data_IF_498832838733
#
_entry.id   IF_498832838733
#
_cell.length_a   1.000
_cell.length_b   1.000
_cell.length_c   1.000
_cell.angle_alpha   90.00
_cell.angle_beta   90.00
_cell.angle_gamma   90.00
#
_symmetry.space_group_name_H-M   'P 1'
#
loop_
_entity.id
_entity.type
_entity.pdbx_description
1 polymer ?
#
# COMPACT_ATOMS: atom_id res chain seq x y z
N UNK A 1 -31.29 -5.96 5.07
CA UNK A 1 -32.51 -5.28 3.67
C UNK A 1 -31.35 -5.78 2.35
N UNK A 2 -32.05 -6.42 1.62
CA UNK A 2 -31.35 -6.81 0.08
C UNK A 2 -31.47 -6.09 -0.78
N UNK A 3 -30.31 -5.01 -1.32
CA UNK A 3 -30.14 -4.67 -2.22
C UNK A 3 -30.35 -5.88 -3.41
N UNK A 4 -30.73 -4.77 -4.58
CA UNK A 4 -30.75 -6.07 -5.23
C UNK A 4 -29.11 -6.29 -6.59
N UNK A 5 -28.65 -7.00 -6.33
CA UNK A 5 -27.30 -7.47 -7.03
C UNK A 5 -27.16 -7.99 -8.60
N UNK A 6 -26.55 -7.24 -9.31
CA UNK A 6 -26.81 -7.26 -10.86
C UNK A 6 -25.24 -7.78 -11.12
N UNK A 7 -24.93 -8.71 -11.49
CA UNK A 7 -23.52 -9.21 -11.81
C UNK A 7 -23.30 -8.41 -13.29
N UNK A 8 -22.54 -7.36 -13.92
CA UNK A 8 -22.07 -6.88 -14.86
C UNK A 8 -21.25 -7.44 -15.62
N UNK A 9 -20.11 -7.69 -14.91
CA UNK A 9 -18.71 -7.77 -15.67
C UNK A 9 -17.64 -8.48 -14.51
N UNK A 10 -16.89 -9.76 -15.20
CA UNK A 10 -15.52 -10.19 -14.59
C UNK A 10 -14.30 -8.94 -14.95
N UNK A 11 -13.55 -8.53 -14.07
CA UNK A 11 -12.62 -7.58 -14.42
C UNK A 11 -11.08 -8.57 -14.13
N UNK A 12 -10.89 -9.40 -13.31
CA UNK A 12 -9.83 -10.18 -13.00
C UNK A 12 -9.89 -11.22 -12.04
N UNK A 13 -8.98 -11.84 -11.77
CA UNK A 13 -8.48 -13.16 -11.51
C UNK A 13 -7.23 -13.19 -10.35
N UNK A 14 -6.59 -13.25 -9.28
CA UNK A 14 -5.69 -13.30 -8.78
C UNK A 14 -5.59 -14.48 -7.48
N UNK A 15 -4.23 -14.52 -6.96
CA UNK A 15 -4.01 -15.69 -6.25
C UNK A 15 -5.10 -15.53 -5.09
N UNK A 16 -5.95 -14.52 -4.50
CA UNK A 16 -6.73 -15.11 -3.40
C UNK A 16 -7.77 -15.19 -3.61
N UNK A 17 -8.95 -14.96 -4.63
CA UNK A 17 -9.82 -15.22 -5.77
C UNK A 17 -10.06 -14.21 -7.56
N UNK A 18 -11.05 -13.72 -7.34
CA UNK A 18 -11.99 -12.92 -8.33
C UNK A 18 -12.72 -11.84 -8.31
N UNK A 19 -12.61 -11.00 -8.64
CA UNK A 19 -13.28 -9.79 -8.67
C UNK A 19 -14.20 -9.55 -10.01
N UNK A 20 -15.37 -9.25 -9.20
CA UNK A 20 -16.50 -9.07 -10.35
C UNK A 20 -17.16 -7.42 -10.72
N UNK A 21 -17.65 -6.67 -11.50
CA UNK A 21 -18.28 -5.76 -11.52
C UNK A 21 -19.72 -6.31 -11.18
N UNK A 22 -20.12 -5.36 -10.15
CA UNK A 22 -21.72 -5.65 -9.61
C UNK A 22 -22.76 -4.30 -9.89
N UNK A 23 -23.67 -4.34 -9.95
CA UNK A 23 -24.43 -2.85 -10.09
C UNK A 23 -25.06 -3.33 -8.65
N UNK A 24 -25.48 -2.72 -7.74
CA UNK A 24 -26.14 -2.86 -6.71
C UNK A 24 -27.75 -1.75 -6.80
N UNK A 25 -28.79 -2.35 -6.62
CA UNK A 25 -30.45 -1.15 -6.71
C UNK A 25 -30.38 -1.20 -5.49
N UNK A 26 -30.75 -0.29 -4.83
CA UNK A 26 -31.91 0.56 -3.62
C UNK A 26 -33.09 0.40 -4.05
N UNK A 27 -33.71 0.28 -2.84
CA UNK A 27 -35.52 -0.04 -2.75
C UNK A 27 -35.53 1.56 -3.33
N UNK A 28 -34.78 2.62 -3.12
CA UNK A 28 -35.59 4.01 -4.06
C UNK A 28 -35.30 3.86 -5.38
N UNK A 29 -34.99 2.90 -6.15
CA UNK A 29 -34.20 3.02 -7.49
C UNK A 29 -33.08 3.83 -7.55
N UNK A 30 -32.00 3.93 -6.43
CA UNK A 30 -30.66 4.35 -6.79
C UNK A 30 -30.40 2.91 -7.42
N UNK A 31 -29.09 3.32 -8.11
CA UNK A 31 -27.86 2.55 -8.48
C UNK A 31 -26.26 2.40 -8.52
N UNK A 32 -25.54 1.96 -7.63
CA UNK A 32 -24.41 2.21 -7.78
C UNK A 32 -23.28 0.99 -8.27
N UNK A 33 -22.01 1.07 -8.91
CA UNK A 33 -21.47 0.32 -9.10
C UNK A 33 -19.97 -0.39 -7.90
N UNK A 34 -20.15 -1.46 -7.92
CA UNK A 34 -18.63 -1.75 -7.23
C UNK A 34 -18.37 -2.75 -7.37
N UNK A 35 -16.54 -2.58 -7.41
CA UNK A 35 -15.52 -3.65 -7.84
C UNK A 35 -15.86 -4.89 -6.24
N UNK A 36 -16.45 -5.82 -6.46
CA UNK A 36 -16.58 -6.85 -5.39
C UNK A 36 -15.31 -8.10 -5.62
N UNK A 37 -14.75 -8.26 -4.65
CA UNK A 37 -13.28 -8.60 -4.79
C UNK A 37 -14.09 -10.33 -3.85
N UNK A 38 -13.94 -11.26 -4.47
CA UNK A 38 -14.44 -12.72 -3.76
C UNK A 38 -13.40 -13.37 -3.77
N UNK A 39 -13.41 -14.00 -2.24
CA UNK A 39 -12.64 -15.23 -1.71
C UNK A 39 -13.13 -16.22 -1.13
N UNK A 40 -12.89 -17.53 -1.61
CA UNK A 40 -13.19 -18.99 -1.31
C UNK A 40 -12.77 -18.99 0.57
N UNK A 41 -13.87 -20.01 1.19
CA UNK A 41 -13.87 -20.36 2.80
C UNK A 41 -12.75 -20.59 2.99
N UNK A 42 -11.41 -21.09 2.48
CA UNK A 42 -10.18 -21.51 2.56
C UNK A 42 -9.52 -20.47 3.17
N UNK A 43 -9.49 -19.37 1.97
CA UNK A 43 -8.64 -17.61 2.07
C UNK A 43 -9.60 -16.75 2.61
N UNK A 44 -10.43 -17.12 3.16
CA UNK A 44 -11.44 -15.72 3.98
C UNK A 44 -10.62 -15.32 4.59
N UNK A 45 -9.50 -15.63 5.31
CA UNK A 45 -8.63 -14.86 6.60
C UNK A 45 -7.79 -14.13 5.66
N UNK A 46 -7.33 -14.09 4.50
CA UNK A 46 -6.63 -13.04 4.05
C UNK A 46 -7.76 -11.97 3.71
N UNK A 47 -8.50 -12.36 3.16
CA UNK A 47 -9.46 -11.07 2.55
C UNK A 47 -10.35 -10.22 3.80
N UNK A 48 -10.24 -11.07 5.16
CA UNK A 48 -10.47 -10.37 6.64
C UNK A 48 -9.81 -9.37 6.51
N UNK A 49 -8.34 -9.73 6.69
CA UNK A 49 -7.20 -9.05 7.43
C UNK A 49 -7.20 -7.76 6.35
N UNK A 50 -7.41 -7.72 4.43
CA UNK A 50 -7.54 -6.77 4.29
C UNK A 50 -8.81 -5.78 4.53
N UNK A 51 -9.88 -6.38 4.64
CA UNK A 51 -10.95 -5.69 5.22
C UNK A 51 -10.62 -4.74 6.33
N UNK A 52 -9.99 -5.62 7.33
CA UNK A 52 -9.37 -4.53 8.58
C UNK A 52 -8.40 -3.50 8.35
N UNK A 53 -7.40 -3.77 7.42
CA UNK A 53 -6.26 -2.40 7.31
C UNK A 53 -7.26 -1.43 6.11
N UNK A 54 -8.31 -1.54 5.38
CA UNK A 54 -8.91 -1.11 4.83
C UNK A 54 -10.06 0.14 5.72
N UNK A 55 -10.29 -1.06 6.78
CA UNK A 55 -11.12 -0.25 7.61
C UNK A 55 -10.25 1.05 8.48
N UNK A 56 -9.31 0.74 8.57
CA UNK A 56 -8.34 1.49 9.46
C UNK A 56 -7.76 2.83 8.29
N UNK A 57 -7.86 2.54 7.26
CA UNK A 57 -7.42 3.75 6.07
C UNK A 57 -8.71 4.15 5.48
N UNK A 58 -9.99 4.01 6.04
CA UNK A 58 -11.20 4.74 5.17
C UNK A 58 -11.03 6.19 5.47
N UNK A 59 -11.41 6.47 3.98
CA UNK A 59 -11.59 7.78 3.75
C UNK A 59 -10.00 8.87 4.21
N UNK A 60 -8.81 8.08 4.06
CA UNK A 60 -7.83 8.85 3.81
C UNK A 60 -7.58 8.82 2.11
N UNK A 61 -6.93 9.97 1.87
CA UNK A 61 -7.11 9.91 0.40
C UNK A 61 -5.87 9.23 -0.50
N UNK A 62 -5.97 8.70 -1.77
CA UNK A 62 -5.26 7.92 -2.42
C UNK A 62 -5.25 6.59 -1.69
N UNK A 63 -6.32 6.41 -1.68
CA UNK A 63 -6.15 4.61 -0.90
C UNK A 63 -7.75 4.44 -1.52
N UNK A 64 -8.06 2.98 -1.37
CA UNK A 64 -8.99 2.31 -2.33
C UNK A 64 -10.56 2.30 -1.43
N UNK A 65 -11.61 2.76 -1.70
CA UNK A 65 -12.47 3.12 -0.30
C UNK A 65 -13.35 1.36 -0.77
N UNK A 66 -12.97 0.98 0.45
CA UNK A 66 -14.18 -0.45 0.82
C UNK A 66 -15.37 -0.15 1.09
N UNK A 67 -16.57 -0.71 0.55
CA UNK A 67 -17.96 -0.43 1.44
C UNK A 67 -18.02 -1.59 2.26
N UNK A 68 -19.10 -1.05 3.67
CA UNK A 68 -19.37 -1.58 4.05
C UNK A 68 -18.33 -2.09 5.25
N UNK A 69 -19.03 -2.74 6.58
CA UNK A 69 -18.18 -2.61 7.65
C UNK A 69 -17.60 -4.76 8.17
N UNK A 70 -18.02 -5.12 7.14
CA UNK A 70 -17.74 -7.00 7.61
C UNK A 70 -18.08 -7.55 5.54
N UNK A 71 -17.38 -8.61 6.01
CA UNK A 71 -17.14 -9.32 4.25
C UNK A 71 -19.21 -9.91 4.24
N UNK A 72 -19.30 -9.65 2.79
CA UNK A 72 -20.77 -10.78 2.91
C UNK A 72 -20.53 -12.22 2.37
N UNK A 73 -21.37 -12.61 2.91
CA UNK A 73 -21.51 -14.01 2.16
C UNK A 73 -22.22 -14.37 1.11
N UNK A 74 -21.38 -14.85 -0.06
CA UNK A 74 -22.33 -15.14 -1.00
C UNK A 74 -22.12 -16.64 -1.69
N UNK A 75 -22.69 -17.57 -2.75
CA UNK A 75 -22.37 -18.76 -3.52
C UNK A 75 -22.05 -18.19 -4.84
N UNK A 76 -20.66 -18.86 -5.19
CA UNK A 76 -20.20 -18.70 -6.25
C UNK A 76 -20.76 -19.51 -7.55
N UNK A 77 -20.62 -19.24 -8.71
CA UNK A 77 -21.78 -19.88 -9.94
C UNK A 77 -21.55 -21.68 -9.78
N UNK A 78 -20.08 -22.34 -9.27
CA UNK A 78 -20.28 -23.96 -8.83
C UNK A 78 -20.73 -24.10 -7.56
N UNK A 79 -21.68 -22.99 -6.71
CA UNK A 79 -22.14 -23.69 -5.93
C UNK A 79 -21.77 -23.18 -4.16
N UNK A 80 -20.04 -22.88 -4.04
CA UNK A 80 -19.56 -22.73 -2.81
C UNK A 80 -19.47 -21.72 -2.41
N UNK A 81 -19.26 -21.54 -0.51
CA UNK A 81 -19.54 -20.71 -0.33
C UNK A 81 -18.44 -19.53 -0.68
N UNK A 82 -18.55 -18.20 -0.78
CA UNK A 82 -17.22 -17.26 -1.46
C UNK A 82 -18.00 -15.92 -0.07
N UNK A 83 -16.71 -15.25 0.30
CA UNK A 83 -16.83 -14.11 1.34
C UNK A 83 -16.58 -12.94 0.40
N UNK A 84 -17.35 -11.66 0.05
CA UNK A 84 -17.44 -10.68 -0.24
C UNK A 84 -16.89 -9.37 -0.09
N UNK A 85 -15.67 -8.76 -0.51
CA UNK A 85 -15.28 -7.29 0.01
C UNK A 85 -15.44 -6.61 -1.25
N UNK A 86 -16.66 -5.48 -0.72
CA UNK A 86 -17.13 -4.43 -1.89
C UNK A 86 -15.94 -3.06 -1.77
N UNK A 87 -15.88 -3.11 -2.93
CA UNK A 87 -14.38 -2.29 -3.36
C UNK A 87 -15.52 -0.78 -4.44
N UNK A 88 -14.55 0.60 -3.81
CA UNK A 88 -15.10 1.14 -5.11
C UNK A 88 -14.52 0.79 -6.45
N UNK A 89 -15.34 1.39 -7.63
CA UNK A 89 -15.11 0.54 -8.90
C UNK A 89 -14.10 1.70 -9.37
N UNK A 90 -13.37 1.42 -10.15
CA UNK A 90 -12.11 2.14 -10.63
C UNK A 90 -12.04 2.05 -12.50
N UNK A 91 -13.09 3.27 -13.07
CA UNK A 91 -13.26 2.96 -14.47
C UNK A 91 -12.38 3.26 -15.16
N UNK A 92 -11.66 3.63 -14.94
CA UNK A 92 -10.27 3.46 -15.85
C UNK A 92 -9.34 2.67 -15.85
N UNK A 93 -9.44 1.34 -14.78
CA UNK A 93 -8.97 0.72 -14.60
C UNK A 93 -7.59 0.41 -13.95
N UNK A 94 -6.72 -0.70 -13.76
CA UNK A 94 -4.76 -0.17 -13.09
C UNK A 94 -4.44 0.79 -13.76
N UNK A 95 -3.47 0.86 -13.17
CA UNK A 95 -2.46 1.99 -14.24
C UNK A 95 -1.75 0.42 -15.19
N UNK A 96 -1.60 -0.78 -14.37
CA UNK A 96 -0.68 -1.36 -15.84
C UNK A 96 -2.03 -1.40 -17.36
N UNK A 97 -3.25 -1.65 -16.64
CA UNK A 97 -4.54 -1.89 -18.21
C UNK A 97 -3.92 0.23 -18.55
N UNK A 98 -3.64 1.07 -18.17
CA UNK A 98 -4.23 2.33 -18.74
C UNK A 98 -3.09 2.55 -19.51
N UNK A 99 -1.77 1.89 -19.00
CA UNK A 99 -0.67 2.14 -19.58
C UNK A 99 -0.42 2.09 -21.55
N UNK A 100 -1.70 0.75 -21.64
CA UNK A 100 -2.58 0.53 -23.24
C UNK A 100 -3.07 1.17 -23.77
N UNK A 101 -3.29 2.58 -23.11
CA UNK A 101 -4.32 3.83 -23.72
C UNK A 101 -2.83 4.55 -24.36
N UNK A 102 -1.88 4.00 -24.45
CA UNK A 102 -0.49 4.95 -24.81
C UNK A 102 0.27 4.08 -25.63
N UNK A 103 0.42 4.38 -27.10
CA UNK A 103 0.86 3.80 -28.40
C UNK A 103 2.20 3.01 -27.96
N UNK A 104 3.44 3.53 -26.73
CA UNK A 104 4.32 2.87 -26.68
C UNK A 104 4.51 2.37 -24.98
N UNK A 105 2.97 2.51 -24.59
CA UNK A 105 2.84 2.18 -23.05
C UNK A 105 3.15 3.33 -22.40
N UNK A 106 3.82 4.45 -22.62
CA UNK A 106 4.53 5.82 -21.60
C UNK A 106 3.74 6.66 -21.58
N UNK A 107 3.93 7.20 -20.27
CA UNK A 107 3.16 8.08 -19.95
C UNK A 107 3.95 9.64 -20.13
N UNK A 108 3.18 10.88 -20.22
CA UNK A 108 3.85 11.80 -20.36
C UNK A 108 4.10 12.03 -19.18
N UNK A 109 5.20 13.14 -19.02
CA UNK A 109 6.00 13.00 -17.44
C UNK A 109 4.89 14.03 -16.25
N UNK A 110 4.60 14.91 -17.35
CA UNK A 110 3.52 15.71 -16.07
C UNK A 110 2.78 14.89 -15.47
N UNK A 111 2.21 13.75 -15.75
CA UNK A 111 0.94 12.90 -15.41
C UNK A 111 1.79 11.66 -14.63
N UNK A 112 3.26 10.91 -15.03
CA UNK A 112 4.00 10.84 -14.17
C UNK A 112 4.20 11.16 -13.06
N UNK A 113 4.72 12.70 -12.85
CA UNK A 113 4.77 13.22 -11.52
C UNK A 113 3.66 13.52 -10.62
N UNK A 114 2.37 13.52 -11.02
CA UNK A 114 1.52 13.56 -10.44
C UNK A 114 1.05 12.14 -9.78
N UNK A 115 0.90 11.12 -10.46
CA UNK A 115 0.30 10.18 -10.09
C UNK A 115 1.80 9.76 -9.22
N UNK A 116 2.96 9.82 -9.32
CA UNK A 116 4.10 9.15 -8.08
C UNK A 116 3.61 10.20 -7.12
N UNK A 117 3.44 11.19 -7.22
CA UNK A 117 2.95 12.26 -5.57
C UNK A 117 1.84 11.61 -5.32
N UNK A 118 0.88 11.18 -5.77
CA UNK A 118 -0.71 10.77 -5.22
C UNK A 118 0.08 9.23 -4.75
N UNK A 119 0.65 8.20 -5.24
CA UNK A 119 1.21 6.72 -4.65
C UNK A 119 1.71 7.23 -3.13
N UNK A 120 2.79 8.24 -3.42
CA UNK A 120 3.90 8.84 -2.13
C UNK A 120 2.68 8.77 -0.96
N UNK A 121 1.71 9.69 -1.26
CA UNK A 121 0.52 9.97 -0.39
C UNK A 121 -0.26 9.43 0.54
N UNK A 122 -0.81 8.08 -0.87
CA UNK A 122 -1.19 6.93 -0.27
C UNK A 122 -0.02 6.52 0.43
N UNK A 123 1.18 6.34 0.12
CA UNK A 123 2.16 5.48 1.29
C UNK A 123 2.56 6.44 2.83
N UNK A 124 2.10 7.30 2.35
CA UNK A 124 2.14 8.03 3.91
C UNK A 124 1.11 7.91 4.59
N UNK A 125 0.20 7.59 4.35
CA UNK A 125 -1.55 7.27 5.08
C UNK A 125 -0.88 5.70 5.55
N UNK A 126 -0.16 4.81 4.72
CA UNK A 126 -0.38 3.39 5.17
C UNK A 126 0.54 3.77 6.06
N UNK A 127 1.77 3.74 5.97
CA UNK A 127 2.85 3.97 6.54
C UNK A 127 3.24 4.54 8.10
N UNK A 128 2.37 5.58 7.91
CA UNK A 128 1.26 6.42 8.86
C UNK A 128 0.43 5.46 9.91
N UNK A 129 0.40 4.77 9.56
CA UNK A 129 -1.19 3.65 10.60
C UNK A 129 -0.09 2.18 11.24
N UNK A 130 1.30 2.27 10.61
CA UNK A 130 1.81 0.88 10.83
C UNK A 130 2.17 0.14 10.28
N UNK A 131 1.40 0.39 9.07
CA UNK A 131 1.28 -0.93 7.56
C UNK A 131 2.57 -0.77 7.08
N UNK A 132 3.02 -1.63 5.81
CA UNK A 132 3.89 -1.75 4.90
C UNK A 132 2.93 -2.60 3.97
N UNK A 133 3.03 -1.59 2.60
CA UNK A 133 2.25 -2.36 1.71
C UNK A 133 2.34 -3.96 0.92
N UNK A 134 3.32 -3.89 0.59
CA UNK A 134 4.12 -4.91 0.36
C UNK A 134 3.98 -5.51 -0.74
N UNK A 135 3.17 -4.73 -2.21
CA UNK A 135 2.62 -5.44 -3.32
C UNK A 135 2.60 -4.06 -4.47
N UNK A 136 3.31 -2.94 -3.89
CA UNK A 136 3.59 -2.14 -4.55
C UNK A 136 3.93 -2.87 -6.15
N UNK A 137 2.28 -2.06 -7.20
CA UNK A 137 3.04 -3.08 -8.64
C UNK A 137 1.70 -1.58 -9.67
N UNK A 138 1.93 -1.84 -10.77
CA UNK A 138 0.84 -1.11 -12.16
C UNK A 138 -0.07 -1.94 -11.79
N UNK A 139 -0.15 -2.79 -11.49
CA UNK A 139 -1.68 -3.76 -11.29
C UNK A 139 -2.22 -3.50 -9.85
N UNK A 140 -1.73 -2.96 -8.91
CA UNK A 140 -2.54 -2.57 -8.31
C UNK A 140 -2.65 -1.11 -7.45
N UNK A 141 -1.96 -0.36 -8.38
CA UNK A 141 -2.69 0.90 -8.42
C UNK A 141 -3.90 1.33 -9.82
N UNK A 142 -4.89 2.21 -8.99
CA UNK A 142 -6.03 2.03 -9.84
C UNK A 142 -6.19 3.44 -9.58
N UNK A 143 -6.43 3.64 -11.14
CA UNK A 143 -6.98 5.55 -12.11
C UNK A 143 -8.32 5.29 -11.83
N UNK A 144 -8.86 6.46 -11.31
CA UNK A 144 -10.17 6.96 -11.76
C UNK A 144 -9.59 8.76 -12.61
N UNK A 145 -11.34 9.18 -13.60
CA UNK A 145 -11.39 10.32 -13.66
C UNK A 145 -11.03 11.22 -12.66
N UNK A 146 -10.61 12.36 -12.58
CA UNK A 146 -10.60 13.24 -11.49
C UNK A 146 -11.96 14.13 -11.83
N UNK A 147 -12.00 14.43 -10.26
CA UNK A 147 -13.58 14.84 -9.93
C UNK A 147 -13.29 16.72 -10.20
N UNK A 148 -12.17 16.66 -10.40
CA UNK A 148 -12.06 18.74 -10.34
C UNK A 148 -11.48 18.86 -11.72
N UNK A 149 -11.72 19.94 -12.67
CA UNK A 149 -11.14 20.47 -13.50
C UNK A 149 -9.99 21.25 -13.53
N UNK A 150 -9.86 21.73 -12.46
CA UNK A 150 -8.51 22.43 -12.11
C UNK A 150 -7.52 21.58 -11.45
N UNK A 151 -7.67 20.53 -11.56
CA UNK A 151 -6.29 19.43 -11.37
C UNK A 151 -6.23 18.10 -12.46
N UNK A 152 -5.54 17.68 -11.94
CA UNK A 152 -4.99 16.16 -12.97
C UNK A 152 -5.97 15.78 -13.62
N UNK A 153 -5.91 15.22 -14.46
CA UNK A 153 -6.83 14.47 -15.21
C UNK A 153 -7.83 13.41 -14.53
N UNK A 154 -6.76 12.57 -13.90
CA UNK A 154 -7.05 11.38 -13.30
C UNK A 154 -6.60 11.72 -12.32
N UNK A 155 -6.94 10.55 -10.93
CA UNK A 155 -6.56 10.55 -9.70
C UNK A 155 -6.02 8.94 -9.56
N UNK A 156 -5.25 8.34 -8.89
CA UNK A 156 -4.80 7.35 -8.78
C UNK A 156 -4.93 6.70 -7.04
N UNK A 157 -5.46 5.95 -6.97
CA UNK A 157 -5.70 5.12 -5.18
C UNK A 157 -5.08 3.73 -5.28
N UNK A 158 -4.37 3.43 -4.12
CA UNK A 158 -3.90 1.86 -3.48
C UNK A 158 -4.83 0.84 -3.54
N UNK A 159 -4.49 -0.35 -4.06
CA UNK A 159 -5.61 -1.19 -3.65
C UNK A 159 -4.80 -1.97 -3.28
N UNK A 160 -5.33 -3.52 -2.71
CA UNK A 160 -4.91 -4.88 -2.54
C UNK A 160 -3.96 -5.02 -1.74
N UNK A 161 -4.67 -4.93 -0.83
CA UNK A 161 -3.69 -5.06 0.98
C UNK A 161 -3.76 -6.56 1.37
N UNK A 162 -3.83 -7.83 0.78
CA UNK A 162 -3.92 -8.70 1.24
C UNK A 162 -2.30 -9.52 1.86
N UNK A 163 -1.67 -8.31 1.00
CA UNK A 163 -0.09 -8.85 0.79
C UNK A 163 0.69 -7.96 1.81
N UNK A 164 -0.36 -6.59 2.48
CA UNK A 164 0.03 -5.78 3.92
C UNK A 164 0.49 -6.60 5.10
N UNK A 165 1.43 -6.00 5.74
CA UNK A 165 2.05 -6.16 7.00
C UNK A 165 2.27 -4.99 8.35
N UNK A 166 2.07 -5.59 9.36
CA UNK A 166 2.72 -4.75 10.20
C UNK A 166 4.48 -4.36 9.91
N UNK A 167 4.53 -3.10 10.34
CA UNK A 167 5.52 -2.46 10.18
C UNK A 167 6.58 -2.95 11.30
N UNK A 168 7.72 -4.42 11.03
CA UNK A 168 8.48 -5.12 11.70
C UNK A 168 8.18 -6.50 11.98
N UNK A 169 6.76 -6.84 11.01
CA UNK A 169 6.32 -8.09 10.58
C UNK A 169 7.39 -9.04 9.97
N UNK A 170 7.52 -10.48 10.67
CA UNK A 170 8.06 -11.81 9.95
C UNK A 170 6.93 -12.74 9.05
N UNK A 171 6.76 -12.27 8.18
CA UNK A 171 6.01 -13.17 7.32
C UNK A 171 6.16 -14.69 7.25
N UNK A 172 5.74 -15.96 7.84
CA UNK A 172 6.17 -17.56 7.87
C UNK A 172 6.80 -17.59 6.16
N UNK A 173 6.39 -17.31 5.46
CA UNK A 173 6.52 -17.31 3.70
C UNK A 173 7.55 -16.51 2.99
N UNK A 174 8.32 -15.70 3.89
CA UNK A 174 9.37 -15.55 3.44
C UNK A 174 10.53 -16.14 4.56
N UNK A 175 10.41 -17.68 4.21
CA UNK A 175 11.43 -18.06 4.71
C UNK A 175 12.76 -18.39 3.96
N UNK A 176 13.94 -18.64 4.16
CA UNK A 176 15.25 -18.31 3.94
C UNK A 176 15.92 -19.04 2.57
N UNK A 177 14.67 -19.83 2.03
CA UNK A 177 14.90 -20.83 1.27
C UNK A 177 13.83 -20.61 0.30
N UNK A 178 12.91 -19.77 0.19
CA UNK A 178 11.46 -19.68 -0.41
C UNK A 178 11.36 -17.84 -0.25
N UNK A 179 12.14 -16.68 -0.53
CA UNK A 179 11.61 -15.56 0.04
C UNK A 179 10.23 -14.70 -0.78
N UNK A 180 9.57 -15.66 -1.35
CA UNK A 180 8.47 -14.43 -2.35
C UNK A 180 7.60 -14.27 -1.38
N UNK A 181 7.60 -12.75 -1.07
CA UNK A 181 6.04 -12.53 -1.24
C UNK A 181 6.06 -11.45 -2.27
N UNK A 182 4.88 -11.28 -2.91
CA UNK A 182 4.38 -10.35 -3.47
C UNK A 182 4.92 -10.54 -5.41
N UNK A 183 5.12 -9.70 -5.79
CA UNK A 183 5.95 -9.90 -7.47
C UNK A 183 7.77 -9.47 -7.18
N UNK A 184 8.16 -10.60 -7.54
CA UNK A 184 9.66 -10.39 -7.56
C UNK A 184 10.29 -8.97 -8.44
N UNK A 185 9.83 -9.38 -9.07
CA UNK A 185 9.74 -7.88 -10.25
C UNK A 185 9.80 -6.31 -9.59
N UNK A 186 9.18 -6.08 -8.73
CA UNK A 186 9.25 -4.73 -8.20
C UNK A 186 9.85 -4.98 -6.31
N UNK A 187 10.57 -6.05 -6.24
CA UNK A 187 10.96 -6.59 -4.75
C UNK A 187 12.54 -5.61 -4.57
N UNK A 188 12.43 -5.37 -3.29
CA UNK A 188 13.98 -4.66 -3.13
C UNK A 188 14.62 -6.12 -2.30
N UNK A 189 16.37 -5.29 -2.64
CA UNK A 189 16.99 -6.44 -2.31
C UNK A 189 17.28 -7.33 -0.90
N UNK A 190 16.75 -6.24 -0.04
CA UNK A 190 16.71 -6.70 1.54
C UNK A 190 15.39 -8.07 1.60
N UNK A 191 14.61 -7.59 0.59
CA UNK A 191 13.24 -8.97 1.18
C UNK A 191 13.87 -10.27 1.14
N UNK A 192 14.97 -10.61 0.50
CA UNK A 192 15.42 -11.55 -0.17
C UNK A 192 16.29 -12.12 1.10
N UNK A 193 16.77 -11.11 1.70
CA UNK A 193 17.58 -11.44 2.84
C UNK A 193 17.51 -11.26 4.31
N UNK A 194 16.56 -10.75 4.79
CA UNK A 194 16.27 -10.22 5.68
C UNK A 194 14.94 -10.51 6.37
N UNK A 195 14.02 -10.48 5.77
CA UNK A 195 12.32 -11.38 5.12
C UNK A 195 11.67 -10.68 6.32
N UNK A 196 11.85 -9.15 6.67
CA UNK A 196 11.39 -8.31 7.73
C UNK A 196 10.45 -6.84 7.01
N UNK A 197 8.87 -6.86 7.82
CA UNK A 197 8.63 -5.51 6.90
C UNK A 197 8.59 -4.20 7.14
N UNK A 198 9.44 -3.37 6.11
CA UNK A 198 9.99 -2.18 6.73
C UNK A 198 9.31 -1.28 5.22
N UNK A 199 8.83 0.26 5.57
CA UNK A 199 8.43 1.11 4.93
C UNK A 199 8.96 1.38 3.60
N UNK A 200 10.73 0.59 3.81
CA UNK A 200 11.81 1.37 2.52
C UNK A 200 11.66 0.86 1.26
N UNK A 201 10.53 -1.10 1.84
CA UNK A 201 10.27 -1.89 0.46
C UNK A 201 9.40 -1.32 -0.39
N UNK A 202 8.45 -0.27 0.20
CA UNK A 202 7.26 0.16 -0.65
C UNK A 202 7.78 0.90 -1.79
N UNK A 203 9.09 1.84 -1.12
CA UNK A 203 9.24 2.73 -1.69
C UNK A 203 10.59 2.66 -2.84
N UNK A 204 11.50 1.23 -2.84
CA UNK A 204 11.87 0.55 -4.10
C UNK A 204 10.93 0.12 -5.03
N UNK A 205 9.73 -0.32 -4.84
CA UNK A 205 8.90 -0.78 -5.52
C UNK A 205 7.80 0.92 -6.17
N UNK A 206 8.33 1.75 -5.54
CA UNK A 206 7.81 2.73 -6.26
C UNK A 206 8.67 3.53 -7.15
N UNK A 207 10.21 3.35 -6.83
CA UNK A 207 11.34 3.87 -8.13
C UNK A 207 10.94 2.70 -9.36
N UNK A 208 11.10 1.47 -8.96
CA UNK A 208 10.08 0.52 -9.76
C UNK A 208 9.02 0.93 -10.73
N UNK A 209 8.08 1.58 -10.28
CA UNK A 209 6.82 2.24 -10.95
C UNK A 209 6.85 3.06 -11.39
N UNK A 210 7.87 4.28 -11.41
CA UNK A 210 8.18 5.49 -11.57
C UNK A 210 9.38 4.66 -13.20
N UNK A 211 10.26 3.62 -12.54
CA UNK A 211 10.94 3.33 -14.33
C UNK A 211 9.97 2.75 -14.83
N UNK A 212 8.86 2.04 -14.38
CA UNK A 212 7.91 1.15 -15.48
C UNK A 212 6.99 2.56 -16.47
N UNK A 213 6.56 3.83 -15.69
CA UNK A 213 6.04 4.56 -16.12
C UNK A 213 6.40 5.27 -17.20
N UNK A 214 7.94 5.43 -17.54
CA UNK A 214 8.55 6.14 -18.01
C UNK A 214 8.95 4.99 -19.33
N UNK A 215 9.28 3.88 -19.54
CA UNK A 215 9.73 3.65 -20.41
C UNK A 215 8.85 2.58 -20.76
N UNK A 216 7.80 2.25 -20.52
CA UNK A 216 6.51 1.50 -20.72
C UNK A 216 6.35 -0.12 -20.58
N UNK A 217 7.91 -0.36 -19.77
CA UNK A 217 8.34 -1.54 -19.88
C UNK A 217 8.10 -2.23 -18.19
N UNK A 218 8.36 -3.29 -17.92
CA UNK A 218 8.24 -3.76 -16.21
C UNK A 218 10.00 -3.71 -15.95
N UNK A 219 9.91 -3.41 -14.72
CA UNK A 219 11.60 -3.54 -14.18
C UNK A 219 12.00 -4.67 -14.60
N UNK A 220 13.41 -5.09 -14.73
CA UNK A 220 14.20 -6.38 -15.40
C UNK A 220 13.88 -6.72 -16.59
N UNK A 221 13.01 -6.13 -17.74
CA UNK A 221 12.63 -6.66 -18.97
C UNK A 221 14.12 -7.51 -19.50
N UNK A 222 13.28 -8.76 -19.89
CA UNK A 222 14.24 -9.56 -20.53
C UNK A 222 14.75 -10.65 -19.55
N UNK A 223 15.05 -10.56 -17.97
CA UNK A 223 15.70 -11.06 -16.96
C UNK A 223 15.28 -11.86 -16.68
N UNK A 224 15.18 -13.78 -16.24
CA UNK A 224 14.39 -14.82 -15.99
C UNK A 224 14.38 -14.80 -14.61
N UNK A 225 13.27 -14.41 -14.14
CA UNK A 225 12.73 -14.58 -12.53
C UNK A 225 14.00 -15.21 -11.70
N UNK A 226 14.16 -15.92 -12.37
CA UNK A 226 15.36 -17.41 -11.14
C UNK A 226 16.51 -16.45 -10.93
N UNK A 227 16.77 -15.15 -11.95
CA UNK A 227 18.13 -14.31 -12.21
C UNK A 227 18.26 -13.06 -11.13
N UNK A 228 16.64 -12.85 -11.11
CA UNK A 228 16.91 -11.50 -10.78
C UNK A 228 16.51 -11.75 -9.48
N UNK A 229 16.68 -12.47 -8.31
CA UNK A 229 17.04 -12.78 -7.37
C UNK A 229 18.54 -12.75 -7.10
N UNK A 230 18.95 -13.51 -8.12
CA UNK A 230 20.79 -13.54 -8.18
C UNK A 230 21.39 -11.70 -7.91
N UNK A 231 20.38 -11.02 -9.50
CA UNK A 231 21.19 -9.55 -9.28
C UNK A 231 20.79 -9.11 -8.11
N UNK A 232 19.63 -9.21 -7.33
CA UNK A 232 19.53 -8.17 -6.05
C UNK A 232 19.83 -9.07 -4.69
N UNK A 233 20.62 -10.11 -5.02
CA UNK A 233 21.44 -10.75 -3.23
C UNK A 233 22.82 -9.95 -4.07
N UNK A 234 23.37 -9.61 -5.02
CA UNK A 234 24.30 -9.10 -5.50
C UNK A 234 24.90 -7.74 -5.45
N UNK A 235 23.09 -6.91 -4.99
CA UNK A 235 22.77 -5.46 -4.84
C UNK A 235 22.51 -4.55 -6.23
N UNK A 236 22.11 -5.13 -7.09
CA UNK A 236 22.25 -4.93 -8.69
C UNK A 236 20.73 -4.61 -8.61
N UNK A 237 20.37 -3.25 -9.11
CA UNK A 237 19.27 -2.43 -9.27
C UNK A 237 19.12 -2.69 -10.82
N UNK A 238 17.18 -2.72 -11.38
CA UNK A 238 17.08 -2.48 -13.11
C UNK A 238 17.99 -1.24 -13.25
N UNK A 239 18.29 -1.40 -14.66
CA UNK A 239 18.76 -0.43 -15.45
C UNK A 239 17.81 1.09 -15.56
N UNK A 240 18.32 1.91 -15.88
CA UNK A 240 17.81 3.26 -15.88
C UNK A 240 18.49 3.93 -17.34
N UNK A 241 17.06 4.16 -17.67
CA UNK A 241 18.25 4.67 -19.16
C UNK A 241 18.12 5.82 -19.34
N UNK A 242 19.92 6.29 -19.46
CA UNK A 242 19.95 7.49 -19.93
C UNK A 242 19.21 8.70 -20.55
N UNK A 243 18.50 8.14 -21.18
CA UNK A 243 17.66 9.03 -21.60
C UNK A 243 16.21 10.16 -21.11
N UNK A 244 16.60 9.45 -19.68
CA UNK A 244 15.34 9.80 -18.26
C UNK A 244 15.54 11.09 -18.14
N UNK A 245 15.44 12.35 -17.60
CA UNK A 245 15.20 13.32 -17.07
C UNK A 245 15.76 12.99 -16.32
N UNK A 246 16.95 14.01 -15.64
CA UNK A 246 18.13 14.16 -14.74
C UNK A 246 17.66 13.71 -13.53
N UNK A 247 16.35 14.97 -13.18
CA UNK A 247 15.81 14.83 -11.81
C UNK A 247 14.65 13.61 -11.63
N UNK A 248 14.37 12.77 -12.60
CA UNK A 248 13.48 11.28 -12.14
C UNK A 248 14.30 10.61 -12.25
N UNK A 249 16.07 10.51 -13.25
CA UNK A 249 16.74 9.68 -13.10
C UNK A 249 17.29 9.87 -11.24
N UNK A 250 17.23 10.49 -11.07
CA UNK A 250 17.61 10.80 -9.13
C UNK A 250 17.30 10.30 -8.21
N UNK A 251 15.50 10.76 -8.60
CA UNK A 251 14.79 9.98 -7.88
C UNK A 251 14.36 8.51 -7.90
N UNK A 252 14.45 8.04 -9.13
CA UNK A 252 14.53 6.65 -9.28
C UNK A 252 15.66 6.04 -8.63
N UNK A 253 17.39 6.18 -9.00
CA UNK A 253 17.72 6.58 -8.08
C UNK A 253 18.37 6.23 -6.88
N UNK A 254 17.77 7.11 -5.65
CA UNK A 254 16.84 7.46 -4.56
C UNK A 254 16.52 6.19 -4.13
N UNK A 255 15.16 6.23 -4.79
CA UNK A 255 14.73 4.77 -4.23
C UNK A 255 15.30 3.37 -4.38
N UNK A 256 15.98 3.79 -5.86
CA UNK A 256 16.68 2.28 -5.48
C UNK A 256 18.12 2.16 -4.95
N UNK A 257 18.01 2.71 -3.87
CA UNK A 257 18.82 2.91 -2.78
C UNK A 257 19.28 1.38 -2.19
N UNK A 258 20.35 0.81 -2.33
CA UNK A 258 21.17 -0.49 -1.70
C UNK A 258 20.77 -0.65 -0.53
N UNK A 259 21.04 0.72 0.56
CA UNK A 259 20.86 0.56 1.60
C UNK A 259 19.43 1.26 2.21
N UNK A 260 18.73 0.27 2.86
CA UNK A 260 16.94 0.96 2.90
C UNK A 260 17.33 2.61 3.26
N UNK A 261 18.24 3.17 4.16
CA UNK A 261 17.91 3.93 5.05
C UNK A 261 18.27 5.24 4.25
N UNK A 262 18.85 5.26 2.57
CA UNK A 262 19.32 5.93 2.02
C UNK A 262 17.97 6.38 0.92
N UNK A 263 17.11 5.68 1.13
CA UNK A 263 15.49 5.99 0.24
C UNK A 263 15.11 7.21 0.95
N UNK A 264 15.33 7.32 2.58
CA UNK A 264 14.26 8.11 3.39
C UNK A 264 12.69 7.46 3.56
N UNK A 265 12.13 8.50 3.42
CA UNK A 265 10.89 7.89 3.68
C UNK A 265 9.48 8.33 2.48
N UNK A 266 8.67 7.78 2.53
CA UNK A 266 7.27 8.59 1.73
C UNK A 266 6.85 9.56 1.39
N UNK A 267 6.82 10.07 2.68
CA UNK A 267 7.13 11.83 2.76
C UNK A 267 8.57 12.77 2.70
N UNK A 268 9.63 12.24 2.76
CA UNK A 268 10.48 12.95 2.14
C UNK A 268 10.50 12.78 0.35
N UNK A 269 10.40 11.67 -0.14
CA UNK A 269 10.27 11.57 -1.40
C UNK A 269 9.13 12.83 -2.08
N UNK A 270 8.15 13.21 -1.34
CA UNK A 270 7.18 14.00 -1.99
C UNK A 270 7.62 15.29 -1.90
N UNK A 271 9.20 15.52 -1.53
CA UNK A 271 9.73 16.50 -1.72
C UNK A 271 10.98 16.76 -2.75
N UNK A 272 11.23 15.75 -3.35
CA UNK A 272 12.62 15.45 -4.09
C UNK A 272 12.32 16.40 -5.57
N UNK A 273 13.79 17.01 -5.42
CA UNK A 273 13.63 17.73 -7.13
C UNK A 273 12.70 17.08 -8.34
N UNK A 274 12.38 15.79 -8.57
CA UNK A 274 11.85 15.33 -9.16
C UNK A 274 10.04 15.81 -9.54
N UNK A 275 9.57 15.94 -8.47
CA UNK A 275 8.35 16.39 -7.95
C UNK A 275 7.82 17.90 -7.69
N UNK A 276 8.78 18.92 -7.13
CA UNK A 276 8.53 20.21 -7.64
C UNK A 276 8.09 20.77 -8.49
N UNK A 277 7.01 21.50 -8.12
CA UNK A 277 7.05 21.85 -9.59
C UNK A 277 7.62 24.05 -10.28
N UNK A 278 7.88 24.03 -11.32
CA UNK A 278 8.62 24.96 -11.51
C UNK A 278 8.03 26.43 -10.85
N UNK A 279 6.53 26.21 -11.06
CA UNK A 279 5.81 27.25 -11.11
C UNK A 279 5.35 28.27 -9.46
N UNK A 280 6.23 27.69 -8.42
CA UNK A 280 6.14 28.41 -7.23
C UNK A 280 7.39 29.17 -6.24
N UNK A 281 8.40 29.25 -7.29
CA UNK A 281 9.91 29.87 -7.06
C UNK A 281 9.83 31.04 -6.31
N UNK A 282 8.72 32.15 -6.61
CA UNK A 282 8.45 33.31 -6.52
C UNK A 282 7.61 33.69 -5.11
N UNK A 283 7.02 32.25 -4.70
CA UNK A 283 6.20 32.75 -3.12
C UNK A 283 6.94 31.61 -2.18
N UNK A 284 7.59 30.40 -2.66
CA UNK A 284 8.04 29.58 -1.68
C UNK A 284 9.30 30.03 -0.44
N UNK A 285 9.68 30.81 -1.03
CA UNK A 285 10.93 31.57 0.15
C UNK A 285 10.45 31.66 1.40
N UNK A 286 8.83 31.78 1.60
CA UNK A 286 8.49 31.78 3.15
C UNK A 286 7.32 31.06 3.69
N UNK A 287 6.62 29.93 2.62
CA UNK A 287 5.66 29.00 3.09
C UNK A 287 6.10 27.55 3.40
N UNK A 288 7.41 27.04 3.53
CA UNK A 288 7.91 25.48 3.08
C UNK A 288 7.08 24.67 4.97
N UNK A 289 7.46 25.70 5.67
CA UNK A 289 7.12 25.37 7.22
C UNK A 289 5.30 25.62 7.51
N UNK A 290 5.00 26.49 6.86
CA UNK A 290 3.44 26.12 6.79
C UNK A 290 2.77 25.01 6.25
N UNK A 291 3.13 24.61 4.79
CA UNK A 291 2.66 23.85 4.13
C UNK A 291 2.80 22.53 4.73
N UNK A 292 4.40 22.20 5.02
CA UNK A 292 4.84 20.98 5.93
C UNK A 292 3.69 20.85 6.97
N UNK A 293 3.54 22.01 7.97
CA UNK A 293 2.44 21.80 8.89
C UNK A 293 1.18 21.61 8.58
N UNK A 294 0.26 22.43 7.34
CA UNK A 294 -1.01 21.93 6.89
C UNK A 294 -1.06 20.63 6.59
N UNK A 295 -0.46 19.83 5.70
CA UNK A 295 -0.80 18.39 5.30
C UNK A 295 -0.65 17.68 6.68
N UNK A 296 0.64 17.94 7.88
CA UNK A 296 0.71 17.36 8.71
C UNK A 296 -0.54 17.05 9.56
N UNK A 297 -0.88 18.38 9.62
CA UNK A 297 -2.23 18.97 10.45
C UNK A 297 -3.52 18.10 10.04
N UNK A 298 -3.60 18.01 8.80
CA UNK A 298 -4.90 17.47 7.96
C UNK A 298 -4.91 15.97 8.09
N UNK A 299 -3.50 15.25 8.14
CA UNK A 299 -3.65 13.75 8.40
C UNK A 299 -3.90 14.15 9.77
N UNK A 300 -3.11 14.89 10.89
CA UNK A 300 -3.16 14.78 12.31
C UNK A 300 -5.05 15.10 12.96
N UNK A 301 -5.44 15.70 12.43
CA UNK A 301 -6.76 16.18 12.45
C UNK A 301 -7.93 14.75 11.69
N UNK A 302 -7.51 13.96 10.76
CA UNK A 302 -8.18 12.76 10.62
C UNK A 302 -7.55 11.62 11.85
N UNK A 303 -6.45 11.73 12.13
CA UNK A 303 -6.36 10.61 13.42
C UNK A 303 -6.78 11.26 14.86
N UNK A 304 -7.01 12.41 15.35
CA UNK A 304 -8.20 12.65 16.61
C UNK A 304 -9.47 12.80 16.55
N UNK A 305 -10.00 13.17 15.43
CA UNK A 305 -10.99 12.61 15.10
C UNK A 305 -12.29 10.89 15.32
N UNK A 306 -10.90 10.13 15.12
CA UNK A 306 -11.35 8.93 15.42
C UNK A 306 -10.79 8.04 16.85
N UNK A 307 -10.23 8.84 17.55
CA UNK A 307 -9.97 8.63 18.68
C UNK A 307 -10.81 9.36 19.77
N UNK A 308 -11.66 10.39 19.37
CA UNK A 308 -12.81 10.63 20.53
C UNK A 308 -14.68 10.61 19.90
N UNK A 309 -14.54 8.72 20.12
CA UNK A 309 -15.85 8.19 20.45
C UNK A 309 -16.05 7.76 21.68
N UNK A 310 -16.51 7.86 22.24
CA UNK A 310 -17.54 7.72 23.40
C UNK A 310 -18.11 8.90 23.90
N UNK A 311 -19.44 9.09 24.21
CA UNK A 311 -19.85 9.43 25.26
C UNK A 311 -20.58 10.93 25.57
N UNK A 312 -21.66 11.25 25.00
CA UNK A 312 -22.61 12.39 25.14
C UNK A 312 -22.37 12.51 26.93
N UNK A 313 -21.71 13.84 27.06
CA UNK A 313 -22.03 14.62 28.52
C UNK A 313 -22.44 15.98 28.57
N UNK A 314 -23.53 16.53 29.06
CA UNK A 314 -23.87 17.18 29.13
C UNK A 314 -23.05 18.92 29.09
N UNK A 315 -23.22 19.46 28.23
CA UNK A 315 -22.27 20.58 28.57
C UNK A 315 -23.05 21.77 29.78
N UNK A 316 -22.09 22.41 30.65
CA UNK A 316 -22.93 23.18 31.96
C UNK A 316 -21.25 24.57 32.07
N UNK A 317 -21.40 25.62 32.00
CA UNK A 317 -20.56 26.55 31.15
C UNK A 317 -19.85 27.26 32.20
N UNK A 318 -18.65 27.42 32.83
CA UNK A 318 -17.91 28.64 33.44
C UNK A 318 -16.10 28.52 33.72
N UNK A 319 -15.81 29.60 33.31
CA UNK A 319 -14.30 30.40 33.72
C UNK A 319 -13.19 29.66 33.80
N UNK A 320 -12.29 29.98 33.15
CA UNK A 320 -10.88 30.16 33.74
C UNK A 320 -9.80 29.32 34.48
N UNK A 321 -8.81 28.72 34.13
CA UNK A 321 -7.35 28.98 34.41
C UNK A 321 -6.41 27.69 33.85
N UNK A 322 -5.25 28.24 33.87
CA UNK A 322 -4.06 27.31 32.80
C UNK A 322 -4.02 25.60 33.76
N UNK A 323 -4.09 24.63 32.80
CA UNK A 323 -3.56 23.71 33.73
C UNK A 323 -2.02 22.81 33.95
N UNK A 324 -1.02 23.36 34.73
CA UNK A 324 -0.10 22.26 34.63
C UNK A 324 -0.04 21.09 34.39
N UNK A 325 0.34 20.66 33.42
CA UNK A 325 0.19 19.15 33.51
C UNK A 325 1.13 17.93 34.22
N UNK A 326 0.64 17.61 35.40
CA UNK A 326 1.30 16.85 36.45
C UNK A 326 1.05 15.26 35.64
N UNK A 327 1.96 14.71 35.60
CA UNK A 327 2.71 13.41 34.38
C UNK A 327 1.69 12.29 36.01
N UNK A 328 1.01 11.42 35.93
CA UNK A 328 0.97 10.41 36.52
C UNK A 328 1.98 9.41 36.72
N UNK A 329 2.40 8.94 38.32
CA UNK A 329 2.81 8.22 38.83
C UNK A 329 3.38 6.53 38.01
N UNK A 330 2.70 6.24 37.02
CA UNK A 330 2.38 5.02 36.15
C UNK A 330 3.38 4.58 35.00
N UNK A 331 3.53 5.64 34.79
CA UNK A 331 4.66 5.85 33.41
C UNK A 331 5.98 5.98 34.05
N UNK A 332 6.74 5.89 35.06
CA UNK A 332 7.87 5.93 34.91
C UNK A 332 8.87 4.44 35.70
N UNK A 333 7.73 3.56 35.76
CA UNK A 333 8.36 1.90 35.80
C UNK A 333 7.97 1.05 34.60
N UNK A 334 7.80 1.66 33.70
CA UNK A 334 8.31 0.95 31.61
C UNK A 334 9.17 1.17 31.89
N UNK A 335 9.95 2.94 31.75
CA UNK A 335 11.34 3.25 31.01
C UNK A 335 12.22 2.74 31.49
N UNK A 336 12.13 2.61 33.37
CA UNK A 336 13.54 2.19 33.79
C UNK A 336 13.82 0.26 33.48
N UNK A 337 12.69 -0.14 33.33
CA UNK A 337 12.60 -1.94 32.73
C UNK A 337 13.57 -2.22 31.38
N UNK A 338 13.36 -1.06 30.34
CA UNK A 338 14.10 -1.34 29.03
C UNK A 338 15.41 -0.69 29.12
N UNK A 339 16.23 0.21 30.00
CA UNK A 339 17.66 0.46 30.31
C UNK A 339 17.82 -0.41 30.76
N UNK A 340 18.10 -1.68 31.68
CA UNK A 340 18.76 -2.60 32.14
C UNK A 340 18.13 -4.34 31.63
N UNK A 341 18.74 -4.52 30.08
CA UNK A 341 19.61 -6.01 30.54
C UNK A 341 20.33 -5.72 28.91
N UNK A 342 21.75 -5.40 29.59
CA UNK A 342 22.97 -6.50 29.08
C UNK A 342 23.30 -7.39 29.20
N UNK A 343 23.65 -7.79 28.04
CA UNK A 343 24.58 -9.37 28.60
C UNK A 343 24.01 -10.73 29.42
N UNK A 344 23.82 -11.70 29.40
CA UNK A 344 24.66 -12.68 29.49
C UNK A 344 23.64 -14.20 28.88
N UNK A 345 24.91 -14.82 27.97
CA UNK A 345 24.76 -16.18 27.20
C UNK A 345 24.29 -17.45 27.86
N UNK A 346 23.92 -18.19 26.71
CA UNK A 346 24.33 -19.34 26.22
C UNK A 346 22.89 -20.81 27.07
N UNK A 347 22.38 -21.63 25.84
CA UNK A 347 22.43 -23.06 25.73
C UNK A 347 21.07 -23.35 26.23
N UNK A 348 20.96 -24.19 25.61
CA UNK A 348 20.15 -25.66 25.49
C UNK A 348 18.88 -26.18 25.99
N UNK A 349 18.35 -26.73 24.89
CA UNK A 349 17.65 -27.96 24.40
C UNK A 349 16.05 -27.69 23.45
N UNK A 350 15.63 -28.46 22.69
CA UNK A 350 15.44 -30.08 21.92
C UNK A 350 13.62 -29.86 21.54
N UNK A 351 13.31 -30.16 20.42
CA UNK A 351 13.20 -31.08 19.96
C UNK A 351 11.48 -31.65 20.07
N UNK A 352 10.84 -30.95 19.24
CA UNK A 352 10.04 -32.32 18.54
C UNK A 352 9.68 -32.33 17.17
N UNK A 353 10.02 -33.23 16.52
CA UNK A 353 9.62 -33.35 14.60
C UNK A 353 8.09 -33.79 15.06
N UNK A 354 7.39 -33.35 13.34
CA UNK A 354 6.85 -34.32 13.24
C UNK A 354 6.82 -34.12 11.34
N UNK A 355 7.73 -35.03 10.88
CA UNK A 355 7.75 -35.08 9.33
C UNK A 355 7.32 -36.36 9.11
N UNK A 356 6.23 -35.81 7.89
CA UNK A 356 5.80 -37.24 7.25
C UNK A 356 5.45 -36.68 5.11
N UNK A 357 6.84 -37.53 4.44
CA UNK A 357 6.53 -37.35 3.21
C UNK A 357 5.66 -37.97 2.26
N UNK A 358 4.98 -38.06 1.65
CA UNK A 358 5.46 -38.58 -0.01
C UNK A 358 5.25 -38.42 -1.14
N UNK A 359 5.76 -37.87 -2.38
CA UNK A 359 5.54 -38.49 -3.74
C UNK A 359 4.19 -38.48 -4.59
N UNK A 360 4.51 -37.67 -5.75
CA UNK A 360 4.95 -37.69 -6.88
C UNK A 360 3.79 -38.99 -7.48
N UNK A 361 3.30 -38.75 -8.68
CA UNK A 361 2.93 -39.48 -9.97
C UNK A 361 2.75 -38.45 -11.48
N UNK A 362 3.51 -38.44 -12.25
CA UNK A 362 4.05 -39.28 -13.42
C UNK A 362 3.05 -39.27 -14.64
N UNK A 363 2.65 -39.19 -15.60
CA UNK A 363 2.34 -39.39 -16.89
C UNK A 363 1.11 -40.40 -17.03
N UNK A 364 0.35 -40.12 -17.37
CA UNK A 364 -0.16 -40.60 -19.05
C UNK A 364 -1.14 -39.49 -19.46
#
# INVERSE_FOLDING_TARGET
>A
MQSNEEFIKFLGEGSCGYVHLVRYTNHDGSSFLAAVKNSYDEDSDNLNRELQILRELRGYPRIITCFGDFLQEGVSSYGNRVHKLLLEYASEGSLNAFLNNYPDRKLPEPLIKDFTRMILEGLVSIHGHGYVHCDIKSDNILVFPSPTEDSSQYEVKLSDFGNSLEVGQVPHYWAKDSPWAGTPIYMPPESVRDGVANKTLDLWSVGCLVLEMYTGVVPWEGVKLSDIASRLRCGEAPEIPASLPSDAKDFIETCLSRKPEERGSAYDLMFHPFLTRPELEEEEKKTEDRKRNSFLLRLFKLRIRRTCSKKKLRTDVSDKKPLNLRMAPQFKRTLDKVLSFEDRDTHQLQFSFCSVFTKRLISD
#
